data_IF_787227785777
#
_entry.id   IF_787227785777
#
_cell.length_a   1.000
_cell.length_b   1.000
_cell.length_c   1.000
_cell.angle_alpha   90.00
_cell.angle_beta   90.00
_cell.angle_gamma   90.00
#
_symmetry.space_group_name_H-M   'P 1'
#
loop_
_entity.id
_entity.type
_entity.pdbx_description
1 polymer ?
#
# COMPACT_ATOMS: atom_id res chain seq x y z
N UNK A 1 -4.33 49.47 -39.26
CA UNK A 1 -4.34 47.93 -39.30
C UNK A 1 -5.28 47.40 -39.35
N UNK A 2 -6.25 46.60 -40.28
CA UNK A 2 -7.70 46.03 -40.59
C UNK A 2 -7.31 44.50 -39.77
N UNK A 3 -7.91 44.61 -38.95
CA UNK A 3 -7.89 42.86 -38.04
C UNK A 3 -9.43 42.02 -38.88
N UNK A 4 -8.85 40.98 -39.47
CA UNK A 4 -9.98 39.61 -39.94
C UNK A 4 -10.51 38.84 -38.83
N UNK A 5 -11.52 38.97 -38.17
CA UNK A 5 -12.20 38.35 -37.12
C UNK A 5 -12.00 36.77 -37.95
N UNK A 6 -11.40 35.97 -37.24
CA UNK A 6 -11.89 34.26 -37.35
C UNK A 6 -12.50 33.73 -36.46
N UNK A 7 -13.62 33.32 -36.73
CA UNK A 7 -14.73 32.51 -35.76
C UNK A 7 -13.96 30.86 -36.57
N UNK A 8 -13.68 30.29 -35.25
CA UNK A 8 -13.51 28.85 -34.61
C UNK A 8 -14.53 28.16 -34.89
N UNK A 9 -15.88 27.35 -35.33
CA UNK A 9 -16.94 27.00 -35.16
C UNK A 9 -16.36 25.61 -34.39
N UNK A 10 -17.59 25.65 -33.57
CA UNK A 10 -17.10 24.38 -32.49
C UNK A 10 -16.03 24.17 -31.27
N UNK A 11 -15.59 26.08 -31.39
CA UNK A 11 -14.62 25.70 -29.94
C UNK A 11 -15.21 25.96 -28.74
N UNK A 12 -16.95 26.42 -28.35
CA UNK A 12 -17.62 26.34 -27.93
C UNK A 12 -18.03 24.88 -27.23
N UNK A 13 -17.95 24.44 -27.91
CA UNK A 13 -17.97 22.75 -27.38
C UNK A 13 -17.06 22.04 -26.84
N UNK A 14 -15.91 22.33 -27.22
CA UNK A 14 -14.83 22.26 -26.61
C UNK A 14 -14.53 22.79 -25.16
N UNK A 15 -14.39 24.40 -25.10
CA UNK A 15 -14.42 24.80 -24.26
C UNK A 15 -15.43 23.95 -22.81
N UNK A 16 -16.85 24.00 -23.32
CA UNK A 16 -17.59 23.54 -22.66
C UNK A 16 -17.39 21.97 -21.77
N UNK A 17 -17.06 21.28 -22.69
CA UNK A 17 -16.25 19.99 -22.68
C UNK A 17 -14.96 20.12 -21.33
N UNK A 18 -14.38 20.82 -21.61
CA UNK A 18 -12.54 21.28 -20.90
C UNK A 18 -12.88 21.22 -19.23
N UNK A 19 -14.01 22.53 -19.12
CA UNK A 19 -14.76 22.83 -18.25
C UNK A 19 -15.40 21.83 -17.27
N UNK A 20 -15.89 21.28 -18.06
CA UNK A 20 -16.37 19.60 -17.30
C UNK A 20 -15.58 18.64 -17.06
N UNK A 21 -14.70 18.64 -17.64
CA UNK A 21 -13.51 17.32 -17.40
C UNK A 21 -12.52 18.11 -15.88
N UNK A 22 -12.27 19.10 -15.79
CA UNK A 22 -11.75 19.89 -15.19
C UNK A 22 -12.42 20.15 -13.70
N UNK A 23 -14.16 20.54 -13.96
CA UNK A 23 -14.58 20.26 -12.40
C UNK A 23 -14.56 18.54 -12.21
N UNK A 24 -14.38 17.73 -13.17
CA UNK A 24 -14.38 16.26 -12.21
C UNK A 24 -13.18 15.95 -11.73
N UNK A 25 -12.09 16.58 -12.47
CA UNK A 25 -10.76 15.87 -12.37
C UNK A 25 -10.30 15.65 -10.27
N UNK A 26 -10.82 16.64 -9.36
CA UNK A 26 -10.91 16.16 -7.94
C UNK A 26 -11.55 14.86 -7.45
N UNK A 27 -12.67 14.21 -8.44
CA UNK A 27 -13.40 13.17 -8.10
C UNK A 27 -12.82 11.94 -8.54
N UNK A 28 -12.33 12.19 -9.36
CA UNK A 28 -11.44 11.43 -10.44
C UNK A 28 -10.41 10.75 -9.75
N UNK A 29 -9.64 11.82 -9.39
CA UNK A 29 -8.38 11.76 -8.56
C UNK A 29 -8.47 10.63 -7.34
N UNK A 30 -9.52 11.21 -6.65
CA UNK A 30 -10.06 10.46 -5.18
C UNK A 30 -10.21 9.49 -5.33
N UNK A 31 -11.34 8.82 -6.78
CA UNK A 31 -11.65 7.53 -7.21
C UNK A 31 -10.13 7.01 -7.95
N UNK A 32 -9.30 7.38 -8.41
CA UNK A 32 -8.23 6.51 -8.22
C UNK A 32 -6.66 6.38 -7.20
N UNK A 33 -6.76 7.27 -6.58
CA UNK A 33 -6.08 7.12 -5.17
C UNK A 33 -6.72 6.38 -4.05
N UNK A 34 -8.41 5.71 -4.11
CA UNK A 34 -9.21 4.88 -2.88
C UNK A 34 -8.67 3.72 -3.69
N UNK A 35 -8.79 3.85 -4.88
CA UNK A 35 -8.56 2.44 -5.60
C UNK A 35 -7.57 1.36 -5.85
N UNK A 36 -6.44 2.74 -5.75
CA UNK A 36 -4.95 2.64 -5.64
C UNK A 36 -4.67 1.72 -4.09
N UNK A 37 -5.21 2.44 -3.54
CA UNK A 37 -4.68 2.31 -1.65
C UNK A 37 -5.78 1.05 -1.53
N UNK A 38 -6.80 0.89 -1.78
CA UNK A 38 -7.41 -0.71 -2.03
C UNK A 38 -6.78 -1.60 -2.27
N UNK A 39 -5.95 -1.61 -3.64
CA UNK A 39 -5.02 -2.43 -3.97
C UNK A 39 -3.95 -2.79 -3.30
N UNK A 40 -3.42 -2.14 -3.17
CA UNK A 40 -2.39 -2.24 -2.31
C UNK A 40 -2.37 -2.67 -1.06
N UNK A 41 -3.14 -2.22 0.12
CA UNK A 41 -3.85 -2.87 1.56
C UNK A 41 -4.20 -4.36 1.24
N UNK A 42 -5.09 -5.25 0.15
CA UNK A 42 -5.03 -6.41 -0.07
C UNK A 42 -3.72 -6.79 -0.46
N UNK A 43 -2.76 -6.59 -1.59
CA UNK A 43 -1.45 -7.12 -1.23
C UNK A 43 -1.00 -7.15 -0.02
N UNK A 44 -0.67 -6.05 0.84
CA UNK A 44 -0.60 -5.80 2.23
C UNK A 44 -0.85 -7.51 2.88
N UNK A 45 -2.17 -7.48 3.07
CA UNK A 45 -2.52 -8.02 3.66
C UNK A 45 -1.84 -9.87 3.37
N UNK A 46 -2.85 -10.10 2.12
CA UNK A 46 -2.41 -11.50 1.56
C UNK A 46 -0.74 -11.67 1.68
N UNK A 47 -0.04 -10.70 1.68
CA UNK A 47 1.37 -11.27 2.05
C UNK A 47 1.94 -11.18 3.44
N UNK A 48 1.41 -10.99 4.53
CA UNK A 48 1.33 -10.88 5.83
C UNK A 48 1.11 -12.22 6.58
N UNK A 49 2.10 -12.73 6.78
CA UNK A 49 2.17 -14.16 7.25
C UNK A 49 1.02 -13.95 8.79
N UNK A 50 0.17 -15.26 8.59
CA UNK A 50 -1.05 -14.89 10.03
C UNK A 50 -0.80 -15.87 10.85
N UNK A 51 -0.39 -16.07 11.64
CA UNK A 51 -0.92 -16.82 13.14
C UNK A 51 -2.44 -16.94 13.95
N UNK A 52 -2.85 -16.07 14.04
CA UNK A 52 -3.92 -15.60 14.74
C UNK A 52 -4.27 -14.08 14.27
N UNK A 53 -3.78 -13.32 12.97
CA UNK A 53 -4.65 -12.49 12.45
C UNK A 53 -4.33 -10.96 12.88
N UNK A 54 -3.77 -10.81 14.11
CA UNK A 54 -3.88 -9.81 15.14
C UNK A 54 -2.80 -8.24 14.37
N UNK A 55 -1.87 -9.15 13.50
CA UNK A 55 -0.96 -8.05 13.16
C UNK A 55 -1.75 -7.67 11.78
N UNK A 56 -2.62 -8.30 11.29
CA UNK A 56 -3.54 -7.93 9.71
C UNK A 56 -4.46 -6.93 10.29
N UNK A 57 -5.24 -7.05 11.38
CA UNK A 57 -6.66 -6.23 11.58
C UNK A 57 -5.92 -4.64 12.27
N UNK A 58 -4.67 -4.40 12.47
CA UNK A 58 -3.98 -3.27 12.59
C UNK A 58 -3.74 -2.21 10.57
N UNK A 59 -3.98 -3.12 9.96
CA UNK A 59 -3.85 -2.55 8.62
C UNK A 59 -5.11 -1.90 8.98
N UNK A 60 -4.51 -0.29 8.12
CA UNK A 60 -5.43 0.63 7.86
C UNK A 60 -4.94 1.66 6.79
N UNK A 61 -6.06 2.08 6.38
CA UNK A 61 -6.04 3.46 5.26
C UNK A 61 -6.16 4.85 5.73
N UNK A 62 -5.34 5.78 5.66
CA UNK A 62 -5.17 7.08 6.11
C UNK A 62 -5.57 7.95 4.74
N UNK A 63 -7.44 8.69 5.00
CA UNK A 63 -7.12 9.61 3.96
C UNK A 63 -6.29 11.32 4.19
N UNK A 64 -6.28 11.51 3.75
CA UNK A 64 -5.46 12.69 3.32
C UNK A 64 -5.84 13.53 1.96
N UNK A 65 -5.89 14.89 1.64
CA UNK A 65 -5.85 15.85 0.89
C UNK A 65 -4.28 15.10 -0.39
N UNK A 66 -5.28 14.71 -1.80
CA UNK A 66 -4.13 14.80 -2.58
C UNK A 66 -3.94 12.85 -2.30
N UNK A 67 -3.30 12.38 -1.64
CA UNK A 67 -3.25 11.02 -0.95
C UNK A 67 -3.71 9.85 -0.28
N UNK A 68 -3.56 9.15 -0.32
CA UNK A 68 -3.82 7.45 0.43
C UNK A 68 -2.68 7.30 1.15
N UNK A 69 -2.74 6.73 2.57
CA UNK A 69 -1.74 6.42 3.23
C UNK A 69 -1.74 4.75 3.73
N UNK A 70 -1.07 3.91 3.21
CA UNK A 70 -2.21 2.32 3.68
C UNK A 70 -0.92 2.04 4.10
N UNK A 71 -1.12 1.50 5.75
CA UNK A 71 0.14 1.40 6.62
C UNK A 71 -0.36 0.26 8.42
N UNK A 72 -0.10 0.55 9.30
CA UNK A 72 0.01 0.00 10.40
C UNK A 72 0.55 0.45 11.66
N UNK A 73 0.43 0.64 12.48
CA UNK A 73 0.64 0.94 14.29
C UNK A 73 1.09 -0.34 14.70
N UNK A 74 1.60 -1.40 13.85
CA UNK A 74 1.60 -2.66 14.48
C UNK A 74 3.25 -2.82 14.66
N UNK A 75 3.88 -2.73 15.60
CA UNK A 75 5.32 -2.68 15.67
C UNK A 75 5.82 -3.96 14.81
N UNK A 76 4.90 -4.96 15.00
CA UNK A 76 5.47 -6.16 14.03
C UNK A 76 5.66 -5.83 12.63
N UNK A 77 4.91 -5.26 12.32
CA UNK A 77 5.39 -4.82 10.58
C UNK A 77 6.62 -4.40 10.43
N UNK A 78 7.40 -3.50 11.36
CA UNK A 78 8.49 -3.43 11.16
C UNK A 78 9.44 -3.98 11.21
N UNK A 79 9.48 -5.39 11.96
CA UNK A 79 10.26 -6.69 11.72
C UNK A 79 9.50 -7.36 10.59
N UNK A 80 8.63 -7.42 10.32
CA UNK A 80 8.73 -8.17 8.79
C UNK A 80 8.99 -7.09 7.37
N UNK A 81 9.03 -5.68 7.72
CA UNK A 81 9.50 -5.24 6.71
C UNK A 81 11.03 -4.95 6.65
N UNK A 82 12.22 -5.25 7.69
CA UNK A 82 13.18 -4.86 7.78
C UNK A 82 13.95 -5.99 8.22
N UNK A 83 13.46 -7.05 8.70
CA UNK A 83 14.15 -8.22 9.43
C UNK A 83 14.34 -7.58 10.67
N UNK A 84 15.42 -9.08 11.76
CA UNK A 84 15.45 -8.78 12.84
C UNK A 84 17.52 -9.15 12.53
N UNK A 85 18.15 -8.18 13.65
CA UNK A 85 19.53 -9.00 14.08
C UNK A 85 19.93 -10.08 14.25
N UNK A 86 20.75 -10.51 14.64
CA UNK A 86 21.22 -11.83 15.43
C UNK A 86 21.12 -11.22 16.86
N UNK A 87 20.66 -12.17 17.42
CA UNK A 87 20.34 -11.72 18.98
C UNK A 87 20.50 -12.88 20.12
N UNK A 88 20.97 -12.94 21.34
CA UNK A 88 20.48 -13.32 22.32
C UNK A 88 19.03 -13.81 23.07
N UNK A 89 18.67 -14.55 23.33
CA UNK A 89 17.24 -14.44 23.60
C UNK A 89 17.43 -15.44 25.17
N UNK A 90 17.00 -14.91 26.11
CA UNK A 90 16.94 -15.35 27.96
C UNK A 90 15.86 -15.16 28.37
N UNK A 91 15.30 -16.67 28.80
CA UNK A 91 14.16 -16.36 30.15
C UNK A 91 13.95 -15.58 31.00
N UNK A 92 13.16 -15.00 31.05
CA UNK A 92 13.07 -13.47 31.72
C UNK A 92 12.68 -14.16 33.38
N UNK A 93 11.37 -14.85 33.38
CA UNK A 93 10.76 -15.42 34.54
C UNK A 93 10.56 -17.15 34.51
N UNK A 94 10.69 -17.24 33.45
CA UNK A 94 10.77 -18.79 33.32
C UNK A 94 12.51 -19.56 33.33
N UNK A 95 11.91 -21.04 33.61
CA UNK A 95 13.33 -21.86 33.78
C UNK A 95 13.83 -22.62 32.48
N UNK A 96 13.20 -22.39 31.31
CA UNK A 96 13.74 -22.73 30.35
C UNK A 96 12.37 -21.61 28.97
N UNK A 97 13.30 -21.71 27.93
CA UNK A 97 12.14 -21.28 26.53
C UNK A 97 11.85 -22.61 26.46
N UNK A 98 10.56 -22.86 25.57
CA UNK A 98 10.17 -23.34 24.66
C UNK A 98 9.72 -23.39 23.29
N UNK A 99 10.21 -24.11 22.21
CA UNK A 99 9.45 -24.01 20.84
C UNK A 99 9.69 -25.34 20.58
N UNK A 100 8.10 -25.46 19.38
CA UNK A 100 7.94 -26.75 18.58
C UNK A 100 8.25 -26.51 17.05
N UNK A 101 9.11 -27.26 16.12
CA UNK A 101 9.42 -27.65 15.43
C UNK A 101 9.01 -28.82 14.61
N UNK A 102 9.37 -28.92 13.62
CA UNK A 102 9.54 -30.25 12.75
C UNK A 102 10.33 -31.04 13.43
N UNK A 103 11.55 -31.22 14.34
CA UNK A 103 12.46 -32.17 14.56
C UNK A 103 12.07 -31.86 15.99
N UNK A 104 10.58 -31.57 16.55
CA UNK A 104 10.10 -31.63 17.89
C UNK A 104 9.92 -30.86 18.86
N UNK A 105 10.23 -30.78 19.95
CA UNK A 105 10.06 -29.99 21.33
C UNK A 105 11.03 -29.84 21.56
N UNK A 106 11.60 -28.44 21.68
CA UNK A 106 13.18 -28.03 22.20
C UNK A 106 12.96 -27.05 23.61
N UNK A 107 13.78 -26.94 24.46
CA UNK A 107 13.86 -26.57 25.50
C UNK A 107 15.45 -25.81 25.81
N UNK A 108 15.51 -24.62 26.28
CA UNK A 108 17.27 -24.07 26.17
C UNK A 108 16.68 -23.29 27.42
N UNK A 109 17.98 -22.80 27.93
CA UNK A 109 17.94 -21.96 29.01
C UNK A 109 18.68 -20.13 28.13
N UNK A 110 19.19 -20.90 26.73
CA UNK A 110 19.57 -19.53 25.93
C UNK A 110 19.19 -19.88 24.79
N UNK A 111 19.15 -18.55 23.73
CA UNK A 111 19.06 -19.44 21.90
C UNK A 111 19.97 -18.18 21.69
N UNK A 112 20.88 -18.49 21.09
CA UNK A 112 21.73 -18.02 19.98
C UNK A 112 20.41 -17.58 18.88
N UNK A 113 19.30 -16.59 18.41
CA UNK A 113 18.69 -16.19 17.41
C UNK A 113 19.46 -15.81 16.57
N UNK A 114 19.74 -16.28 15.07
CA UNK A 114 19.89 -15.94 13.94
C UNK A 114 19.81 -14.79 13.24
N UNK A 115 18.19 -14.05 13.96
CA UNK A 115 17.48 -12.97 13.29
C UNK A 115 16.40 -13.18 12.42
N UNK A 116 15.65 -12.54 11.39
CA UNK A 116 15.32 -13.24 10.72
C UNK A 116 15.35 -12.03 9.40
N UNK A 117 15.07 -12.79 8.05
CA UNK A 117 15.69 -11.84 6.95
C UNK A 117 13.98 -11.41 7.36
N UNK A 118 14.19 -9.75 6.06
CA UNK A 118 13.37 -8.91 5.86
C UNK A 118 12.33 -9.55 4.48
N UNK A 119 11.02 -9.01 5.22
CA UNK A 119 9.80 -9.90 4.14
C UNK A 119 9.90 -8.16 3.14
N UNK A 120 9.87 -7.57 3.19
CA UNK A 120 9.33 -6.34 2.23
C UNK A 120 8.18 -6.37 1.99
N UNK A 121 7.24 -6.29 2.95
CA UNK A 121 5.91 -6.92 2.29
C UNK A 121 5.33 -5.65 1.98
N UNK A 122 5.41 -4.00 2.37
CA UNK A 122 5.04 -2.88 1.87
C UNK A 122 5.72 -2.36 0.80
N UNK A 123 7.32 -2.61 0.96
CA UNK A 123 7.79 -2.11 -0.66
C UNK A 123 7.73 -3.05 -1.56
N UNK A 124 7.05 -4.91 -1.82
CA UNK A 124 6.87 -5.55 -2.84
C UNK A 124 5.71 -5.09 -3.01
N UNK A 125 4.37 -5.15 -2.34
CA UNK A 125 3.59 -4.25 -2.27
C UNK A 125 3.17 -3.45 -3.06
N UNK A 126 3.91 -2.10 -2.98
CA UNK A 126 3.74 -1.17 -4.01
C UNK A 126 4.44 -1.21 -5.45
N UNK A 127 5.94 -1.88 -5.58
CA UNK A 127 6.35 -2.51 -6.98
C UNK A 127 5.63 -3.36 -7.30
N UNK A 128 5.34 -4.53 -7.26
CA UNK A 128 4.53 -5.64 -7.48
C UNK A 128 2.77 -5.03 -8.43
N UNK A 129 2.44 -3.54 -7.71
CA UNK A 129 1.10 -3.28 -8.32
C UNK A 129 1.04 -1.93 -9.04
N UNK A 130 2.42 -1.19 -9.13
CA UNK A 130 2.94 -0.04 -9.47
C UNK A 130 2.59 0.25 -11.00
N UNK A 131 2.12 -1.35 -11.95
CA UNK A 131 1.26 -1.41 -13.13
C UNK A 131 0.02 -1.08 -13.39
N UNK A 132 -0.27 -1.45 -12.25
CA UNK A 132 -2.08 -1.84 -12.12
C UNK A 132 -2.30 -0.81 -11.60
N UNK A 133 -1.73 -0.04 -10.62
CA UNK A 133 -2.08 1.68 -10.51
C UNK A 133 -2.23 2.99 -11.76
N UNK A 134 -1.19 2.27 -12.18
CA UNK A 134 -0.66 3.58 -13.68
C UNK A 134 -1.98 3.25 -14.19
N UNK A 135 -2.37 1.55 -14.64
CA UNK A 135 -3.80 1.44 -15.35
C UNK A 135 -4.90 2.08 -14.71
N UNK A 136 -4.95 2.19 -13.55
CA UNK A 136 -6.49 2.33 -12.74
C UNK A 136 -6.86 4.52 -12.95
N UNK A 137 -5.46 4.68 -13.09
CA UNK A 137 -5.33 6.25 -13.50
C UNK A 137 -5.78 6.63 -14.94
N UNK A 138 -4.71 6.03 -15.95
CA UNK A 138 -5.15 5.97 -17.44
C UNK A 138 -6.72 5.75 -17.53
N UNK A 139 -7.10 4.32 -17.33
CA UNK A 139 -8.48 4.18 -17.35
C UNK A 139 -9.54 5.12 -16.74
N UNK A 140 -9.11 5.74 -15.98
CA UNK A 140 -10.19 6.73 -15.46
C UNK A 140 -10.91 8.26 -16.29
N UNK A 141 -9.03 8.33 -16.19
CA UNK A 141 -9.30 9.20 -17.42
C UNK A 141 -9.65 9.39 -19.03
N UNK A 142 -9.75 8.02 -19.03
CA UNK A 142 -9.82 7.84 -20.87
C UNK A 142 -11.44 7.48 -21.05
N UNK A 143 -12.46 7.43 -19.84
CA UNK A 143 -13.66 7.30 -19.71
C UNK A 143 -14.05 8.69 -19.54
N UNK A 144 -13.77 9.51 -19.35
CA UNK A 144 -14.08 10.84 -19.10
C UNK A 144 -13.98 12.22 -20.43
N UNK A 145 -13.04 11.70 -20.86
CA UNK A 145 -12.64 12.61 -22.02
C UNK A 145 -13.09 12.09 -23.43
N UNK A 146 -13.45 10.35 -23.66
CA UNK A 146 -14.81 9.98 -24.86
C UNK A 146 -15.76 10.59 -24.83
#
# INVERSE_FOLDING_TARGET
MSSIPIRIIGAEKVEKKLISIAENIPSILDYCLNKSAGLIYQSIRDKTPVRTGETVKTLEVKEEPGKRIVGSNSPVYVYLEYGTSPHEIYPVKALALRWEDIYGVHFAKHVHHPGTRPLHIFRRSVEENRGEIVKIFINALAVKIK
#
